data_IF_415258986013
#
_entry.id   IF_415258986013
#
_cell.length_a   1.000
_cell.length_b   1.000
_cell.length_c   1.000
_cell.angle_alpha   90.00
_cell.angle_beta   90.00
_cell.angle_gamma   90.00
#
_symmetry.space_group_name_H-M   'P 1'
#
loop_
_entity.id
_entity.type
_entity.pdbx_description
1 polymer ?
#
# COMPACT_ATOMS: atom_id res chain seq x y z
N UNK A 1 -12.69 -0.14 15.13
CA UNK A 1 -12.33 -1.55 15.11
C UNK A 1 -13.06 -2.64 13.94
N UNK A 2 -14.47 -2.76 14.27
CA UNK A 2 -15.09 -3.28 13.18
C UNK A 2 -15.27 -2.74 11.59
N UNK A 3 -15.07 -1.46 11.29
CA UNK A 3 -14.98 -1.04 9.68
C UNK A 3 -13.58 -1.28 9.36
N UNK A 4 -12.54 -1.24 10.13
CA UNK A 4 -10.91 -1.67 9.87
C UNK A 4 -10.99 -3.16 9.67
N UNK A 5 -10.99 -3.78 10.30
CA UNK A 5 -11.39 -5.62 10.48
C UNK A 5 -12.03 -6.03 9.23
N UNK A 6 -13.39 -4.98 8.70
CA UNK A 6 -13.98 -5.36 7.82
C UNK A 6 -13.57 -5.16 6.66
N UNK A 7 -12.85 -4.14 6.41
CA UNK A 7 -11.87 -3.57 4.68
C UNK A 7 -10.91 -4.53 5.10
N UNK A 8 -9.95 -5.08 5.65
CA UNK A 8 -9.00 -6.33 5.62
C UNK A 8 -9.76 -7.26 5.46
N UNK A 9 -10.49 -8.12 5.73
CA UNK A 9 -10.97 -9.01 5.23
C UNK A 9 -11.40 -9.13 4.05
N UNK A 10 -12.33 -7.75 3.60
CA UNK A 10 -12.73 -8.03 2.21
C UNK A 10 -11.17 -7.94 1.06
N UNK A 11 -9.98 -7.24 1.22
CA UNK A 11 -8.66 -7.14 0.63
C UNK A 11 -7.98 -8.70 1.02
N UNK A 12 -7.87 -9.27 2.23
CA UNK A 12 -7.47 -10.24 2.78
C UNK A 12 -8.43 -11.60 1.30
N UNK A 13 -9.84 -11.56 1.17
CA UNK A 13 -10.18 -12.51 0.70
C UNK A 13 -9.73 -13.10 -0.85
N UNK A 14 -9.15 -12.05 -1.42
CA UNK A 14 -8.15 -11.64 -2.63
C UNK A 14 -6.60 -12.57 -2.04
N UNK A 15 -6.06 -12.27 -1.28
CA UNK A 15 -4.83 -12.43 -0.83
C UNK A 15 -4.40 -13.68 0.42
N UNK A 16 -4.56 -14.86 -0.20
CA UNK A 16 -4.23 -15.74 0.62
C UNK A 16 -3.52 -16.79 0.85
N UNK A 17 -3.10 -16.28 -0.60
CA UNK A 17 -1.50 -17.57 -0.85
C UNK A 17 -0.46 -16.31 -0.33
N UNK A 18 0.38 -17.33 0.28
CA UNK A 18 1.76 -16.33 0.86
C UNK A 18 2.51 -16.32 -0.22
N UNK A 19 2.37 -16.67 -1.14
CA UNK A 19 3.50 -16.00 -2.62
C UNK A 19 2.90 -14.69 -3.24
N UNK A 20 1.43 -14.99 -2.92
CA UNK A 20 0.86 -13.34 -3.15
C UNK A 20 1.44 -12.35 -2.57
N UNK A 21 1.20 -12.54 -0.54
CA UNK A 21 1.56 -11.82 0.37
C UNK A 21 2.94 -11.27 0.34
N UNK A 22 3.76 -12.24 -0.35
CA UNK A 22 5.02 -11.66 0.20
C UNK A 22 5.44 -11.00 -1.45
N UNK A 23 4.93 -10.88 -2.24
CA UNK A 23 5.29 -9.80 -3.89
C UNK A 23 4.10 -8.79 -2.95
N UNK A 24 3.84 -8.43 -2.05
CA UNK A 24 2.61 -7.54 -2.14
C UNK A 24 4.14 -6.42 -0.76
N UNK A 25 4.83 -6.90 -0.22
CA UNK A 25 5.64 -6.58 0.66
C UNK A 25 6.58 -5.63 0.07
N UNK A 26 5.97 -5.80 -1.57
CA UNK A 26 7.30 -5.11 -1.75
C UNK A 26 6.87 -4.34 -2.96
N UNK A 27 5.67 -4.85 -3.74
CA UNK A 27 5.39 -4.13 -4.82
C UNK A 27 4.48 -3.31 -4.66
N UNK A 28 3.35 -3.19 -3.38
CA UNK A 28 2.92 -2.14 -3.05
C UNK A 28 3.56 -0.63 -2.46
N UNK A 29 4.67 -1.06 -1.22
CA UNK A 29 5.53 -0.19 -1.01
C UNK A 29 6.26 1.16 -2.46
N UNK A 30 6.47 0.00 -3.49
CA UNK A 30 7.38 0.89 -4.54
C UNK A 30 5.85 1.65 -5.37
N UNK A 31 4.70 0.80 -5.61
CA UNK A 31 3.83 2.18 -6.18
C UNK A 31 3.46 3.00 -5.37
N UNK A 32 3.33 2.96 -3.89
CA UNK A 32 2.95 4.48 -3.13
C UNK A 32 4.53 5.24 -3.35
N UNK A 33 5.58 4.72 -3.33
CA UNK A 33 6.53 5.88 -3.18
C UNK A 33 6.37 6.42 -4.99
N UNK A 34 6.41 5.43 -5.74
CA UNK A 34 6.06 6.08 -6.91
C UNK A 34 5.23 7.35 -7.42
N UNK A 35 3.45 7.19 -7.14
CA UNK A 35 2.50 7.98 -6.67
C UNK A 35 3.26 9.00 -5.72
N UNK A 36 3.65 8.93 -4.80
CA UNK A 36 3.93 10.27 -3.99
C UNK A 36 5.59 10.80 -4.81
N UNK A 37 6.37 10.35 -5.58
CA UNK A 37 7.14 10.63 -6.22
C UNK A 37 6.68 11.80 -7.31
N UNK A 38 5.84 10.97 -8.23
CA UNK A 38 5.54 11.65 -9.07
C UNK A 38 4.76 13.02 -8.90
N UNK A 39 3.68 12.76 -7.97
CA UNK A 39 3.17 13.82 -7.00
C UNK A 39 3.27 14.96 -6.28
N UNK A 40 5.09 14.78 -6.11
CA UNK A 40 6.02 15.65 -5.41
C UNK A 40 6.75 17.23 -6.76
N UNK A 41 6.44 16.83 -7.44
CA UNK A 41 6.38 17.89 -8.39
C UNK A 41 5.41 19.13 -8.77
N UNK A 42 4.00 18.33 -8.99
CA UNK A 42 3.06 19.99 -8.95
C UNK A 42 2.92 20.21 -7.55
N UNK A 43 3.34 21.48 -7.79
CA UNK A 43 3.49 22.80 -6.46
C UNK A 43 2.28 23.42 -6.92
N UNK A 44 1.13 23.84 -6.02
CA UNK A 44 0.09 24.71 -6.23
C UNK A 44 0.60 25.88 -5.95
N UNK A 45 1.27 25.87 -4.89
CA UNK A 45 1.49 27.18 -4.39
C UNK A 45 2.74 26.68 -2.81
N UNK A 46 3.63 28.03 -2.68
CA UNK A 46 4.31 27.69 -1.19
C UNK A 46 3.84 29.21 -0.36
N UNK A 47 4.13 28.37 0.73
CA UNK A 47 3.53 29.29 2.32
C UNK A 47 4.60 28.69 2.86
N UNK A 48 4.89 30.40 3.36
CA UNK A 48 6.47 30.45 4.58
C UNK A 48 7.50 29.19 4.01
N UNK A 49 7.55 28.92 2.83
CA UNK A 49 8.82 28.12 2.32
C UNK A 49 8.53 26.86 1.80
N UNK A 50 6.97 26.31 2.28
CA UNK A 50 6.23 24.81 2.78
C UNK A 50 5.90 25.08 1.16
N UNK A 51 6.32 23.90 0.41
CA UNK A 51 5.99 23.65 -1.04
C UNK A 51 4.47 23.34 -0.96
N UNK A 52 3.27 23.65 -1.29
CA UNK A 52 1.87 22.72 -1.10
C UNK A 52 1.84 22.22 -2.48
N UNK A 53 2.24 20.74 -2.40
CA UNK A 53 2.44 20.21 -3.48
C UNK A 53 0.70 18.92 -3.49
N UNK A 54 0.79 18.39 -4.76
CA UNK A 54 -0.52 16.96 -5.11
C UNK A 54 -0.03 16.37 -4.24
N UNK A 55 1.38 16.01 -4.28
CA UNK A 55 2.11 14.92 -2.91
C UNK A 55 1.40 15.02 -1.70
N UNK A 56 2.03 16.46 -1.47
CA UNK A 56 1.28 16.98 0.48
C UNK A 56 -0.07 16.66 0.71
N UNK A 57 -0.83 17.10 -0.20
CA UNK A 57 -2.64 16.78 -0.44
C UNK A 57 -2.55 15.45 0.15
N UNK A 58 -2.03 14.75 -1.14
CA UNK A 58 -2.07 13.02 -0.88
C UNK A 58 -2.16 12.65 0.49
N UNK A 59 -1.04 12.91 0.45
CA UNK A 59 -0.65 12.15 2.03
C UNK A 59 -1.23 12.52 3.37
N UNK A 60 -1.39 13.82 3.51
CA UNK A 60 -2.15 14.30 4.39
C UNK A 60 -3.46 13.45 4.48
N UNK A 61 -4.33 13.63 3.35
CA UNK A 61 -5.39 12.73 3.39
C UNK A 61 -5.68 11.41 3.81
N UNK A 62 -4.52 10.69 2.68
CA UNK A 62 -4.31 9.54 3.36
C UNK A 62 -3.89 8.89 4.51
N UNK A 63 -3.29 9.97 5.42
CA UNK A 63 -2.75 9.79 6.90
C UNK A 63 -4.08 10.00 7.68
N UNK A 64 -4.67 11.07 7.80
CA UNK A 64 -6.07 11.47 7.96
C UNK A 64 -6.74 10.27 8.31
N UNK A 65 -7.48 9.54 7.09
CA UNK A 65 -7.64 8.21 6.47
C UNK A 65 -7.06 6.92 7.33
N UNK A 66 -5.92 6.55 7.51
CA UNK A 66 -5.33 5.40 7.96
C UNK A 66 -5.38 5.93 9.80
N UNK A 67 -5.51 6.99 10.34
CA UNK A 67 -5.66 6.95 11.30
C UNK A 67 -6.91 6.75 12.17
N UNK A 68 -8.20 7.33 11.05
CA UNK A 68 -9.48 6.78 11.41
C UNK A 68 -9.98 5.45 11.09
N UNK A 69 -9.41 4.41 10.40
CA UNK A 69 -9.37 3.20 10.38
C UNK A 69 -9.02 2.82 11.79
N UNK A 70 -7.29 2.93 11.94
CA UNK A 70 -7.04 2.27 13.33
C UNK A 70 -5.89 2.90 13.54
N UNK A 71 -5.33 3.82 14.80
CA UNK A 71 -4.51 4.64 15.41
C UNK A 71 -3.16 3.95 15.50
N UNK A 72 -3.20 2.56 15.63
CA UNK A 72 -1.56 1.99 15.46
C UNK A 72 -1.14 2.22 14.01
N UNK A 73 -1.88 1.61 13.26
CA UNK A 73 -2.00 1.25 12.11
C UNK A 73 -1.95 2.51 11.22
N UNK A 74 -2.54 3.64 11.41
CA UNK A 74 -2.57 4.81 10.79
C UNK A 74 -0.94 5.69 11.20
N UNK A 75 -0.52 5.15 12.25
CA UNK A 75 0.65 6.07 12.81
C UNK A 75 2.10 5.43 12.07
N UNK A 76 2.02 3.94 11.95
CA UNK A 76 2.85 3.57 10.65
C UNK A 76 2.96 3.73 9.58
N UNK A 77 0.99 3.92 8.93
CA UNK A 77 1.44 4.49 7.82
C UNK A 77 1.97 6.06 7.32
N UNK A 78 1.01 6.94 8.60
CA UNK A 78 1.76 8.37 8.55
C UNK A 78 3.49 8.02 8.73
N UNK A 79 4.07 7.50 9.19
CA UNK A 79 5.65 7.60 8.71
C UNK A 79 6.08 6.93 7.86
N UNK A 80 5.28 5.96 7.46
CA UNK A 80 5.89 5.62 5.54
C UNK A 80 5.90 6.65 4.85
N UNK A 81 4.67 7.21 4.84
CA UNK A 81 4.24 8.11 3.85
C UNK A 81 4.90 9.04 4.27
N UNK A 82 4.96 10.08 5.17
CA UNK A 82 5.98 11.07 5.25
C UNK A 82 7.54 10.72 4.72
N UNK A 83 8.00 9.06 4.90
CA UNK A 83 9.44 9.03 4.27
C UNK A 83 9.27 9.23 2.88
N UNK A 84 8.14 8.72 2.23
CA UNK A 84 7.74 8.51 0.83
C UNK A 84 7.28 10.30 0.31
N UNK A 85 7.15 11.00 0.91
CA UNK A 85 6.90 12.25 0.58
C UNK A 85 8.38 12.70 0.84
N UNK A 86 9.44 12.31 1.73
CA UNK A 86 10.40 13.29 1.65
C UNK A 86 11.55 13.05 0.40
N UNK A 87 11.37 11.35 0.11
CA UNK A 87 11.94 11.38 -0.74
C UNK A 87 11.56 12.26 -2.41
N UNK A 88 10.28 12.11 -2.55
CA UNK A 88 9.07 12.43 -3.80
C UNK A 88 10.08 14.02 -3.48
N UNK A 89 10.31 14.58 -2.58
CA UNK A 89 10.69 16.00 -2.74
C UNK A 89 12.60 15.97 -3.30
N UNK A 90 12.86 15.02 -2.82
CA UNK A 90 14.24 15.32 -3.00
C UNK A 90 14.01 15.11 -4.96
N UNK A 91 13.64 13.49 -5.12
CA UNK A 91 13.56 13.13 -6.34
C UNK A 91 12.99 14.69 -6.87
N UNK A 92 12.00 15.51 -6.51
CA UNK A 92 11.74 16.20 -7.54
C UNK A 92 12.35 17.66 -7.56
N UNK A 93 13.55 17.77 -7.02
CA UNK A 93 14.86 18.73 -7.55
C UNK A 93 15.48 17.81 -8.52
N UNK A 94 15.45 16.99 -8.52
CA UNK A 94 16.38 16.26 -9.60
C UNK A 94 16.00 16.79 -10.78
N UNK A 95 16.45 16.42 -12.09
CA UNK A 95 16.25 16.57 -13.55
C UNK A 95 14.88 15.94 -14.02
N UNK A 96 14.16 16.16 -15.38
CA UNK A 96 12.88 15.53 -15.32
C UNK A 96 13.20 14.01 -15.81
N UNK A 97 14.41 13.56 -16.10
CA UNK A 97 14.79 12.51 -16.54
C UNK A 97 14.64 10.79 -15.40
N UNK A 98 15.52 11.78 -14.34
CA UNK A 98 15.67 11.14 -13.11
C UNK A 98 14.18 10.99 -12.55
N UNK A 99 13.30 12.18 -12.35
CA UNK A 99 12.25 12.29 -11.15
C UNK A 99 11.29 10.81 -12.60
N UNK A 100 11.71 11.44 -13.26
CA UNK A 100 10.32 10.15 -14.67
C UNK A 100 10.95 8.78 -14.12
N UNK A 101 11.90 8.76 -14.40
CA UNK A 101 12.95 7.29 -14.30
C UNK A 101 12.45 6.48 -13.16
N UNK A 102 12.67 7.25 -11.63
CA UNK A 102 12.68 6.82 -10.75
C UNK A 102 10.62 6.52 -10.59
N UNK A 103 9.72 7.46 -10.79
CA UNK A 103 8.44 7.90 -10.34
C UNK A 103 7.67 6.23 -11.35
N UNK A 104 8.04 6.33 -12.74
CA UNK A 104 7.59 5.36 -13.45
C UNK A 104 8.22 4.23 -13.60
N UNK A 105 9.88 4.48 -13.26
CA UNK A 105 10.21 2.76 -12.75
C UNK A 105 9.47 2.04 -11.99
N UNK A 106 9.60 2.57 -10.49
CA UNK A 106 9.19 2.47 -9.54
C UNK A 106 7.58 1.94 -9.98
N UNK A 107 6.76 2.41 -10.24
CA UNK A 107 5.44 2.26 -10.42
C UNK A 107 5.26 0.66 -11.45
N UNK A 108 6.40 0.97 -12.71
CA UNK A 108 5.81 0.13 -13.35
C UNK A 108 6.35 -1.62 -12.61
N UNK A 109 7.80 -1.72 -11.88
CA UNK A 109 8.40 -2.78 -11.48
C UNK A 109 7.30 -3.35 -10.24
N UNK A 110 6.69 -1.93 -9.89
CA UNK A 110 5.83 -2.36 -8.69
C UNK A 110 4.92 -3.33 -9.27
N UNK A 111 4.16 -3.04 -10.07
CA UNK A 111 2.74 -3.33 -10.76
C UNK A 111 3.12 -4.40 -11.62
N UNK A 112 4.27 -5.36 -12.14
CA UNK A 112 4.73 -6.25 -12.18
C UNK A 112 4.97 -7.43 -11.04
N UNK A 113 5.36 -6.31 -9.94
CA UNK A 113 5.54 -7.57 -8.63
C UNK A 113 4.21 -7.90 -8.21
N UNK A 114 3.11 -6.93 -8.67
CA UNK A 114 1.88 -7.23 -7.66
C UNK A 114 0.91 -8.38 -8.85
N UNK A 115 1.22 -8.23 -10.31
CA UNK A 115 0.46 -9.17 -11.24
C UNK A 115 1.33 -11.06 -11.12
N UNK A 116 2.42 -10.77 -10.62
CA UNK A 116 3.18 -12.20 -10.52
C UNK A 116 2.72 -12.66 -9.08
N UNK A 117 2.30 -11.90 -8.02
CA UNK A 117 1.53 -12.69 -7.28
C UNK A 117 0.05 -12.94 -7.04
N UNK A 118 -0.55 -12.00 -7.86
CA UNK A 118 -1.45 -12.16 -8.45
C UNK A 118 -2.02 -13.55 -9.27
N UNK A 119 -0.63 -13.69 -10.08
CA UNK A 119 -0.90 -14.99 -10.81
C UNK A 119 -1.10 -16.30 -9.90
N UNK A 120 0.00 -16.48 -8.63
CA UNK A 120 -0.39 -17.35 -7.67
C UNK A 120 -1.30 -17.49 -7.05
N UNK A 121 -2.45 -16.68 -6.81
CA UNK A 121 -3.27 -16.32 -6.36
C UNK A 121 -4.02 -16.87 -7.32
N UNK A 122 -4.60 -17.11 -8.21
CA UNK A 122 -5.37 -17.38 -9.51
C UNK A 122 -6.62 -16.18 -9.35
N UNK A 123 -6.56 -15.32 -8.88
CA UNK A 123 -7.59 -14.25 -8.66
C UNK A 123 -7.31 -13.15 -8.73
N UNK A 124 -8.27 -11.99 -9.79
CA UNK A 124 -7.46 -10.94 -10.30
C UNK A 124 -7.50 -9.74 -9.16
N UNK A 125 -6.66 -8.77 -9.09
CA UNK A 125 -6.28 -7.57 -8.14
C UNK A 125 -7.80 -7.78 -7.07
N UNK A 126 -7.84 -6.78 -6.01
CA UNK A 126 -8.91 -6.61 -5.59
C UNK A 126 -9.51 -5.32 -5.53
N UNK A 127 -9.09 -4.49 -6.57
CA UNK A 127 -9.26 -3.02 -7.06
C UNK A 127 -9.88 -3.02 -8.29
N UNK A 128 -9.98 -3.89 -8.67
CA UNK A 128 -11.05 -4.33 -10.03
C UNK A 128 -12.21 -4.30 -9.51
N UNK A 129 -12.95 -5.10 -8.59
CA UNK A 129 -13.91 -5.36 -7.94
C UNK A 129 -14.24 -4.05 -7.31
N UNK A 130 -13.42 -3.22 -6.57
CA UNK A 130 -13.84 -2.41 -5.49
C UNK A 130 -12.39 -1.77 -5.36
N UNK A 131 -12.39 -0.35 -6.24
CA UNK A 131 -11.64 0.74 -5.86
C UNK A 131 -11.25 0.88 -4.31
N UNK A 132 -11.55 0.75 -3.46
CA UNK A 132 -11.32 0.75 -2.17
C UNK A 132 -10.08 0.04 -1.80
N UNK A 133 -9.35 -1.51 -2.63
CA UNK A 133 -8.58 -1.95 -2.73
C UNK A 133 -7.41 -1.44 -2.67
N UNK A 134 -7.02 -0.25 -3.79
CA UNK A 134 -6.40 0.99 -3.66
C UNK A 134 -5.62 1.19 -2.76
N UNK A 135 -6.58 2.01 -1.73
CA UNK A 135 -6.52 2.55 -0.51
C UNK A 135 -6.66 1.95 0.72
N UNK A 136 -7.01 0.35 0.65
CA UNK A 136 -6.43 -0.53 1.65
C UNK A 136 -5.00 -1.38 1.78
N UNK A 137 -5.32 -1.78 0.50
CA UNK A 137 -3.94 -2.45 0.01
C UNK A 137 -2.50 -2.01 1.23
N UNK A 138 -2.25 -0.58 1.24
CA UNK A 138 -0.58 -0.55 1.86
C UNK A 138 -0.98 -1.08 3.30
N UNK A 139 -2.43 -0.41 3.69
CA UNK A 139 -2.55 -0.71 5.39
C UNK A 139 -2.79 -2.32 5.72
N UNK A 140 -3.10 -2.78 4.51
CA UNK A 140 -3.37 -4.34 4.53
C UNK A 140 -1.28 -4.84 4.80
N UNK A 141 -0.45 -4.27 3.79
CA UNK A 141 0.94 -4.88 3.99
C UNK A 141 1.56 -5.06 5.35
N UNK A 142 0.98 -3.75 6.07
CA UNK A 142 1.36 -3.00 7.18
C UNK A 142 0.79 -4.34 8.36
N UNK A 143 -0.39 -4.44 8.33
CA UNK A 143 -1.11 -5.63 9.11
C UNK A 143 -0.49 -7.25 8.61
N UNK A 144 -0.57 -7.45 7.79
CA UNK A 144 0.20 -8.78 7.51
C UNK A 144 1.60 -8.91 7.77
N UNK A 145 2.60 -7.68 8.11
CA UNK A 145 3.49 -7.72 8.70
C UNK A 145 3.78 -7.41 9.93
N UNK A 146 2.66 -7.04 10.59
CA UNK A 146 2.60 -6.84 12.37
C UNK A 146 2.22 -8.04 12.64
N UNK A 147 1.06 -9.15 11.88
CA UNK A 147 0.96 -10.22 12.45
C UNK A 147 2.11 -11.37 12.77
N UNK A 148 3.15 -11.46 11.30
CA UNK A 148 4.11 -12.35 11.16
C UNK A 148 5.27 -12.10 12.04
N UNK A 149 5.51 -10.62 12.85
CA UNK A 149 6.09 -10.53 13.72
C UNK A 149 4.96 -10.71 15.17
N UNK A 150 3.84 -11.26 15.53
CA UNK A 150 3.02 -11.80 16.16
C UNK A 150 2.35 -10.70 17.26
N UNK A 151 2.48 -9.70 16.46
CA UNK A 151 1.75 -8.35 16.82
C UNK A 151 0.20 -8.03 16.45
N UNK A 152 -0.63 -7.35 17.09
CA UNK A 152 -2.02 -7.05 16.83
C UNK A 152 -2.95 -8.71 16.54
N UNK A 153 -2.73 -9.59 17.49
CA UNK A 153 -3.48 -11.30 17.37
C UNK A 153 -4.69 -10.74 17.42
N UNK A 154 -5.43 -9.80 17.91
CA UNK A 154 -6.62 -9.51 18.04
C UNK A 154 -7.52 -9.28 16.38
N UNK A 155 -6.55 -8.54 16.04
CA UNK A 155 -6.71 -8.35 14.20
C UNK A 155 -6.27 -9.52 13.61
N UNK A 156 -5.50 -10.29 13.51
CA UNK A 156 -5.44 -11.19 12.71
C UNK A 156 -6.81 -11.71 13.34
N UNK A 157 -6.60 -12.46 14.28
CA UNK A 157 -7.98 -13.88 15.09
C UNK A 157 -9.04 -13.27 14.12
N UNK A 158 -9.45 -11.96 14.15
CA UNK A 158 -11.12 -11.68 13.42
C UNK A 158 -10.65 -11.17 11.66
N UNK A 159 -9.58 -11.33 11.49
CA UNK A 159 -9.71 -11.51 10.15
C UNK A 159 -9.64 -13.12 9.74
N UNK A 160 -8.70 -13.70 10.25
CA UNK A 160 -8.97 -14.93 9.64
C UNK A 160 -9.96 -15.83 10.32
N UNK A 161 -10.89 -15.65 11.47
CA UNK A 161 -12.31 -16.10 11.53
C UNK A 161 -13.08 -15.86 10.40
N UNK A 162 -13.15 -14.89 9.64
CA UNK A 162 -13.90 -14.56 8.01
C UNK A 162 -13.25 -15.13 6.32
N UNK A 163 -11.91 -15.35 6.69
CA UNK A 163 -11.39 -15.61 5.20
C UNK A 163 -10.68 -16.60 5.12
N UNK A 164 -10.13 -17.17 6.55
CA UNK A 164 -9.19 -18.43 7.02
C UNK A 164 -7.88 -18.10 6.81
N UNK A 165 -6.65 -18.70 7.12
CA UNK A 165 -5.25 -18.16 7.15
C UNK A 165 -4.76 -18.40 6.09
N UNK A 166 -3.69 -17.42 5.91
CA UNK A 166 -2.94 -17.26 4.28
C UNK A 166 -2.27 -19.02 4.37
N UNK A 167 -2.73 -19.19 3.06
CA UNK A 167 -1.33 -20.79 3.11
C UNK A 167 -1.07 -20.63 1.62
N UNK A 168 -0.10 -21.96 1.19
CA UNK A 168 -0.20 -22.44 -0.24
C UNK A 168 -0.77 -22.83 -1.28
N UNK A 169 -1.27 -22.18 -2.45
CA UNK A 169 -1.97 -22.96 -3.03
C UNK A 169 -1.00 -23.97 -3.73
N UNK A 170 -1.52 -24.83 -3.67
CA UNK A 170 -1.40 -26.14 -4.93
C UNK A 170 -1.55 -25.67 -6.19
N UNK A 171 -0.53 -26.04 -7.04
CA UNK A 171 -1.25 -25.52 -8.62
C UNK A 171 -2.07 -26.79 -9.29
N UNK A 172 -2.83 -26.43 -9.51
CA UNK A 172 -4.09 -27.34 -10.02
C UNK A 172 -3.15 -27.98 -10.82
N UNK A 173 -2.58 -29.61 -11.09
CA UNK A 173 -2.35 -30.17 -11.53
C UNK A 173 -3.40 -30.66 -12.67
N UNK A 174 -3.22 -29.62 -14.22
CA UNK A 174 -3.92 -30.26 -15.17
C UNK A 174 -4.07 -31.55 -15.75
#
# INVERSE_FOLDING_TARGET
MQSFVQHLSKYAAYHRDKRNVATHYIGIPMIVAAVVILLSRPVFVHIDGVALSAALVAVVIAALFYLKLDVRFGIAMTVFLAACLWLGQLLAMQTTAIWLAWGIGLFVVGWVIQFVGHYYEGKKPAFVDDIMGLAIGPIFVAAELAFELGLRKDVQDAVEARVGPTFIRQAKVA
#
